data_IF_090677629839
#
_entry.id   IF_090677629839
#
_cell.length_a   1.000
_cell.length_b   1.000
_cell.length_c   1.000
_cell.angle_alpha   90.00
_cell.angle_beta   90.00
_cell.angle_gamma   90.00
#
_symmetry.space_group_name_H-M   'P 1'
#
loop_
_entity.id
_entity.type
_entity.pdbx_description
1 polymer ?
#
# COMPACT_ATOMS: atom_id res chain seq x y z
N UNK A 1 16.67 17.78 7.26
CA UNK A 1 16.27 16.69 8.19
C UNK A 1 15.14 15.99 7.16
N UNK A 2 15.63 14.95 6.52
CA UNK A 2 14.29 14.12 5.58
C UNK A 2 13.70 13.60 6.23
N UNK A 3 12.29 13.97 6.85
CA UNK A 3 11.60 12.96 7.67
C UNK A 3 10.42 12.77 6.84
N UNK A 4 10.54 12.31 5.19
CA UNK A 4 9.32 12.19 4.41
C UNK A 4 9.48 10.61 3.68
N UNK A 5 9.65 9.64 4.91
CA UNK A 5 9.46 8.34 4.13
C UNK A 5 8.45 7.38 4.80
N UNK A 6 7.86 8.02 5.83
CA UNK A 6 6.81 7.35 6.59
C UNK A 6 5.47 7.91 6.45
N UNK A 7 5.27 9.16 6.24
CA UNK A 7 3.71 9.42 6.16
C UNK A 7 3.44 9.78 4.84
N UNK A 8 4.34 9.50 3.51
CA UNK A 8 3.60 9.36 2.69
C UNK A 8 3.00 8.02 2.15
N UNK A 9 3.89 6.75 2.30
CA UNK A 9 3.11 5.69 2.80
C UNK A 9 1.80 5.21 3.53
N UNK A 10 1.66 6.40 4.75
CA UNK A 10 0.56 6.19 5.77
C UNK A 10 -0.23 6.65 4.87
N UNK A 11 -0.60 8.10 4.45
CA UNK A 11 -1.16 8.55 3.28
C UNK A 11 -1.76 7.55 2.29
N UNK A 12 -0.51 6.43 1.46
CA UNK A 12 -1.18 5.56 0.72
C UNK A 12 -1.99 4.68 1.41
N UNK A 13 -1.94 3.83 2.41
CA UNK A 13 -2.67 2.96 3.39
C UNK A 13 -3.65 3.64 3.29
N UNK A 14 -4.27 4.80 4.16
CA UNK A 14 -5.52 5.45 4.41
C UNK A 14 -6.09 5.92 3.40
N UNK A 15 -5.21 6.32 1.70
CA UNK A 15 -6.18 5.95 0.27
C UNK A 15 -6.63 4.90 0.04
N UNK A 16 -6.18 3.78 0.18
CA UNK A 16 -6.50 2.16 -0.22
C UNK A 16 -7.61 1.87 1.00
N UNK A 17 -7.33 2.28 1.91
CA UNK A 17 -8.14 1.51 3.26
C UNK A 17 -9.90 2.50 2.31
N UNK A 18 -9.85 3.53 2.42
CA UNK A 18 -10.84 4.58 1.21
C UNK A 18 -11.08 3.91 0.79
N UNK A 19 -10.40 3.53 -0.28
CA UNK A 19 -11.16 2.69 -2.18
C UNK A 19 -11.81 1.53 -1.52
N UNK A 20 -11.79 0.98 -0.44
CA UNK A 20 -12.41 -0.37 -0.17
C UNK A 20 -11.26 -1.49 0.53
N UNK A 21 -10.35 -0.77 0.88
CA UNK A 21 -9.45 -2.29 0.97
C UNK A 21 -8.93 -1.89 2.45
N UNK A 22 -10.02 -1.24 3.56
CA UNK A 22 -9.70 -1.00 4.82
C UNK A 22 -9.46 -2.12 5.56
N UNK A 23 -10.09 -3.67 5.15
CA UNK A 23 -10.05 -4.56 6.02
C UNK A 23 -8.66 -5.30 6.10
N UNK A 24 -8.24 -5.17 4.21
CA UNK A 24 -7.03 -5.41 4.01
C UNK A 24 -5.30 -5.01 5.14
N UNK A 25 -5.65 -3.46 4.88
CA UNK A 25 -4.71 -2.34 5.33
C UNK A 25 -4.73 -2.35 7.04
N UNK A 26 -5.90 -2.41 7.52
CA UNK A 26 -5.76 -3.03 8.88
C UNK A 26 -4.76 -4.51 9.32
N UNK A 27 -5.58 -5.21 8.64
CA UNK A 27 -4.27 -6.51 8.78
C UNK A 27 -3.08 -6.42 9.03
N UNK A 28 -2.54 -5.60 7.54
CA UNK A 28 -1.27 -4.81 7.15
C UNK A 28 -0.53 -4.05 8.69
N UNK A 29 -1.39 -3.48 8.81
CA UNK A 29 -0.91 -2.24 10.19
C UNK A 29 -0.49 -3.13 11.00
N UNK A 30 -1.51 -4.13 11.82
CA UNK A 30 -1.82 -5.17 13.10
C UNK A 30 -1.13 -6.07 13.15
N UNK A 31 -0.18 -5.97 14.08
CA UNK A 31 0.95 -7.08 15.15
C UNK A 31 0.34 -8.52 14.87
N UNK A 32 -0.86 -8.20 15.05
CA UNK A 32 -1.74 -9.62 15.96
C UNK A 32 -2.05 -10.47 14.83
N UNK A 33 -2.40 -9.61 13.69
CA UNK A 33 -3.02 -10.60 12.28
C UNK A 33 -2.33 -10.61 11.26
N UNK A 34 -2.46 -11.70 10.82
CA UNK A 34 -1.24 -12.10 9.33
C UNK A 34 -1.85 -10.81 8.44
N UNK A 35 -0.44 -10.67 7.19
CA UNK A 35 -0.80 -9.95 6.37
C UNK A 35 -1.70 -10.26 5.46
N UNK A 36 -3.13 -9.71 5.11
CA UNK A 36 -4.14 -9.88 4.36
C UNK A 36 -3.40 -9.94 3.13
N UNK A 37 -3.81 -10.91 2.21
CA UNK A 37 -3.34 -10.67 0.75
C UNK A 37 -4.10 -9.91 -0.12
N UNK A 38 -3.95 -8.94 -0.90
CA UNK A 38 -4.29 -8.20 -1.74
C UNK A 38 -3.60 -8.69 -3.48
N UNK A 39 -4.90 -8.60 -4.51
CA UNK A 39 -4.60 -8.71 -5.93
C UNK A 39 -4.30 -7.53 -6.50
N UNK A 40 -3.61 -7.57 -7.58
CA UNK A 40 -3.16 -6.29 -8.58
C UNK A 40 -4.54 -5.33 -8.68
N UNK A 41 -5.90 -6.59 -9.18
CA UNK A 41 -7.06 -5.86 -9.78
C UNK A 41 -7.56 -4.93 -8.40
N UNK A 42 -7.77 -5.53 -7.44
CA UNK A 42 -7.77 -4.74 -6.03
C UNK A 42 -7.07 -3.50 -5.86
N UNK A 43 -5.58 -3.51 -6.14
CA UNK A 43 -4.79 -2.13 -6.14
C UNK A 43 -5.07 -1.22 -7.35
N UNK A 44 -5.38 -1.88 -8.38
CA UNK A 44 -6.32 -1.14 -9.78
C UNK A 44 -7.52 -0.23 -9.44
N UNK A 45 -8.49 -0.96 -8.42
CA UNK A 45 -9.48 -0.14 -8.23
C UNK A 45 -9.61 0.32 -7.26
N UNK A 46 -8.06 0.51 -6.58
CA UNK A 46 -8.13 1.36 -5.21
C UNK A 46 -6.88 2.17 -5.49
N UNK A 47 -6.40 2.30 -6.63
CA UNK A 47 -5.26 3.67 -6.99
C UNK A 47 -5.72 4.00 -7.64
N UNK A 48 -5.29 5.69 -8.35
CA UNK A 48 -5.87 6.07 -9.56
C UNK A 48 -4.77 5.65 -10.46
N UNK A 49 -5.56 4.96 -11.51
CA UNK A 49 -5.03 4.30 -12.97
C UNK A 49 -3.88 5.63 -13.54
N UNK A 50 -3.75 6.61 -13.64
CA UNK A 50 -2.81 7.22 -14.17
C UNK A 50 -1.63 7.39 -13.10
N UNK A 51 -1.80 6.97 -11.55
CA UNK A 51 -0.72 6.95 -10.82
C UNK A 51 0.04 5.35 -11.16
N UNK A 52 -0.63 4.52 -11.19
CA UNK A 52 -0.21 2.98 -11.65
C UNK A 52 0.42 3.27 -12.91
N UNK A 53 -0.65 3.69 -13.95
CA UNK A 53 0.43 4.11 -15.31
C UNK A 53 1.84 5.19 -15.51
N UNK A 54 2.04 5.91 -14.97
CA UNK A 54 2.98 6.62 -14.69
C UNK A 54 3.98 5.53 -14.17
N UNK A 55 4.19 5.29 -13.05
CA UNK A 55 4.76 4.37 -12.27
C UNK A 55 5.00 2.88 -13.36
N UNK A 56 4.25 2.55 -13.95
CA UNK A 56 4.54 1.47 -14.79
C UNK A 56 5.08 1.73 -15.66
N UNK A 57 5.59 2.79 -16.82
CA UNK A 57 6.00 3.58 -17.60
C UNK A 57 7.51 3.75 -17.24
N UNK A 58 7.63 4.01 -15.78
CA UNK A 58 9.08 4.26 -15.34
C UNK A 58 9.72 3.10 -14.87
N UNK A 59 8.46 1.92 -14.69
CA UNK A 59 9.43 0.76 -14.66
C UNK A 59 9.42 -0.61 -15.58
N UNK A 60 9.20 0.80 -16.88
CA UNK A 60 8.97 -0.77 -18.11
C UNK A 60 8.11 -1.42 -18.01
N UNK A 61 6.92 -1.32 -17.40
CA UNK A 61 6.19 -2.48 -16.87
C UNK A 61 4.74 -2.12 -17.24
N UNK A 62 3.98 -3.05 -17.53
CA UNK A 62 2.79 -2.93 -17.27
C UNK A 62 1.49 -2.38 -16.42
N UNK A 63 0.68 -1.92 -16.24
CA UNK A 63 -0.20 -1.75 -15.13
C UNK A 63 -0.49 -2.99 -14.43
N UNK A 64 -0.59 -4.06 -14.89
CA UNK A 64 -1.04 -4.81 -14.45
C UNK A 64 -0.12 -5.70 -13.74
N UNK A 65 1.24 -5.75 -14.12
CA UNK A 65 2.50 -6.27 -13.86
C UNK A 65 2.77 -5.35 -12.65
N UNK A 66 2.70 -4.05 -12.36
CA UNK A 66 3.17 -3.27 -11.44
C UNK A 66 2.05 -3.48 -10.20
N UNK A 67 0.94 -3.65 -10.19
CA UNK A 67 -0.02 -3.59 -9.83
C UNK A 67 0.12 -5.27 -9.49
N UNK A 68 0.33 -6.21 -9.93
CA UNK A 68 0.49 -7.96 -9.04
C UNK A 68 1.83 -7.56 -8.11
N UNK A 69 3.01 -6.89 -8.67
CA UNK A 69 4.01 -6.77 -8.08
C UNK A 69 4.03 -6.04 -6.51
N UNK A 70 3.24 -4.94 -6.71
CA UNK A 70 2.78 -4.21 -5.53
C UNK A 70 1.91 -4.67 -4.69
N UNK A 71 1.04 -5.98 -5.67
CA UNK A 71 0.19 -6.68 -4.34
C UNK A 71 0.82 -7.36 -3.46
N UNK A 72 1.87 -8.38 -4.08
CA UNK A 72 2.48 -8.93 -3.01
C UNK A 72 3.91 -8.50 -2.38
N UNK A 73 4.17 -7.35 -2.16
CA UNK A 73 5.06 -6.36 -1.34
C UNK A 73 4.88 -5.60 -0.75
N UNK A 74 3.46 -4.76 -0.80
CA UNK A 74 2.85 -3.90 -0.04
C UNK A 74 2.69 -4.45 1.18
N UNK A 75 1.89 -5.20 1.39
CA UNK A 75 1.31 -5.87 2.48
C UNK A 75 2.60 -5.64 3.57
N UNK A 76 3.87 -6.45 2.68
CA UNK A 76 4.86 -6.87 3.84
C UNK A 76 5.59 -5.70 4.26
N UNK A 77 5.75 -4.73 3.53
CA UNK A 77 6.33 -2.61 3.30
C UNK A 77 5.57 -2.41 4.43
N UNK A 78 4.18 -2.67 4.65
CA UNK A 78 2.92 -1.93 5.44
C UNK A 78 3.32 -1.91 6.88
N UNK A 79 3.44 -3.83 6.96
CA UNK A 79 3.94 -3.92 7.91
C UNK A 79 4.85 -3.92 9.00
N UNK A 80 6.07 -3.72 7.85
CA UNK A 80 7.27 -3.57 8.00
C UNK A 80 7.79 -1.84 9.02
N UNK A 81 6.49 -1.11 8.65
CA UNK A 81 6.71 0.74 8.62
C UNK A 81 6.03 0.63 9.65
N UNK A 82 5.08 -0.28 10.40
CA UNK A 82 4.02 0.02 11.17
C UNK A 82 4.58 -1.15 12.48
N UNK A 83 5.94 -0.70 13.47
CA UNK A 83 6.19 -1.13 14.25
C UNK A 83 5.41 -0.74 15.28
N UNK A 84 4.62 -2.16 15.86
CA UNK A 84 3.83 -1.41 17.20
C UNK A 84 1.94 -1.47 16.94
N UNK A 85 2.07 -1.89 15.47
CA UNK A 85 0.32 -1.59 15.44
C UNK A 85 -0.35 -0.63 14.88
N UNK A 86 0.45 0.71 15.10
CA UNK A 86 0.55 1.87 14.05
C UNK A 86 1.39 2.65 13.07
N UNK A 87 0.49 3.50 12.75
CA UNK A 87 0.72 4.30 11.49
C UNK A 87 1.26 5.29 11.64
N UNK A 88 2.93 5.23 11.27
CA UNK A 88 3.96 6.63 11.76
C UNK A 88 3.07 7.88 11.43
N UNK A 89 2.97 8.62 12.56
CA UNK A 89 1.86 9.96 12.23
C UNK A 89 0.80 10.18 12.73
N UNK A 90 -0.04 9.45 13.62
CA UNK A 90 -0.67 9.54 14.40
C UNK A 90 -0.50 10.84 15.44
N UNK A 91 -0.59 12.18 14.95
CA UNK A 91 -0.47 13.34 15.67
C UNK A 91 -1.88 13.71 15.36
#
# INVERSE_FOLDING_TARGET
>A
MAEIKTTELGQMLVELARAGLADQVGSWISDDTDNSPVTGEQLRSALPEEVLREAAEEAGMTVEELADQLARELPTIADALTPGGELPGGD
#
